data_IF_792045876246
#
_entry.id   IF_792045876246
#
_cell.length_a   1.000
_cell.length_b   1.000
_cell.length_c   1.000
_cell.angle_alpha   90.00
_cell.angle_beta   90.00
_cell.angle_gamma   90.00
#
_symmetry.space_group_name_H-M   'P 1'
#
loop_
_entity.id
_entity.type
_entity.pdbx_description
1 polymer ?
#
# COMPACT_ATOMS: atom_id res chain seq x y z
N UNK A 1 19.65 -17.43 -20.59
CA UNK A 1 18.48 -16.74 -20.99
C UNK A 1 18.42 -15.75 -19.83
N UNK A 2 18.99 -14.25 -20.11
CA UNK A 2 18.76 -13.03 -19.22
C UNK A 2 18.73 -12.03 -19.54
N UNK A 3 18.22 -11.75 -20.92
CA UNK A 3 18.09 -10.54 -21.55
C UNK A 3 17.31 -9.14 -21.29
N UNK A 4 16.35 -9.60 -20.64
CA UNK A 4 15.36 -8.44 -19.98
C UNK A 4 15.58 -8.03 -18.87
N UNK A 5 16.22 -8.83 -18.15
CA UNK A 5 17.25 -8.71 -16.88
C UNK A 5 18.48 -7.10 -17.35
N UNK A 6 19.03 -7.69 -18.14
CA UNK A 6 20.06 -7.03 -18.73
C UNK A 6 20.03 -5.58 -19.42
N UNK A 7 18.60 -5.62 -19.98
CA UNK A 7 17.97 -4.57 -20.40
C UNK A 7 17.74 -3.71 -19.61
N UNK A 8 17.20 -3.69 -18.78
CA UNK A 8 16.12 -3.13 -17.39
C UNK A 8 17.47 -2.48 -16.48
N UNK A 9 18.69 -3.56 -16.36
CA UNK A 9 19.50 -2.80 -15.21
C UNK A 9 20.45 -1.97 -16.18
N UNK A 10 20.72 -2.36 -17.67
CA UNK A 10 21.18 -0.83 -19.01
C UNK A 10 20.28 0.23 -18.65
N UNK A 11 19.23 0.01 -18.35
CA UNK A 11 18.24 1.20 -18.54
C UNK A 11 18.54 2.02 -16.92
N UNK A 12 18.07 1.44 -15.97
CA UNK A 12 18.47 1.92 -14.61
C UNK A 12 19.94 2.48 -14.27
N UNK A 13 21.07 2.20 -15.08
CA UNK A 13 22.59 2.52 -14.98
C UNK A 13 22.71 3.76 -15.98
N UNK A 14 21.60 4.14 -16.85
CA UNK A 14 21.59 4.82 -17.37
C UNK A 14 20.87 6.19 -17.11
N UNK A 15 20.04 5.93 -16.46
CA UNK A 15 19.44 6.74 -15.11
C UNK A 15 20.17 7.50 -14.11
N UNK A 16 20.83 6.83 -13.41
CA UNK A 16 21.75 6.87 -12.37
C UNK A 16 22.81 8.17 -13.10
N UNK A 17 23.35 7.46 -13.99
CA UNK A 17 24.57 8.68 -15.13
C UNK A 17 23.77 9.74 -15.22
N UNK A 18 23.00 9.65 -15.65
CA UNK A 18 22.01 10.93 -15.83
C UNK A 18 21.81 11.93 -14.27
N UNK A 19 21.35 11.26 -13.42
CA UNK A 19 20.89 12.18 -12.20
C UNK A 19 22.35 12.03 -10.83
N UNK A 20 23.35 11.85 -11.44
CA UNK A 20 24.62 11.84 -10.85
C UNK A 20 25.41 12.62 -11.14
N UNK A 21 26.10 13.72 -10.81
CA UNK A 21 27.15 14.49 -11.40
C UNK A 21 28.77 14.08 -11.05
N UNK A 22 28.87 13.74 -9.96
CA UNK A 22 29.73 12.81 -8.97
C UNK A 22 29.97 11.39 -8.81
N UNK A 23 30.26 10.60 -9.37
CA UNK A 23 30.00 8.90 -8.97
C UNK A 23 29.88 8.53 -7.66
N UNK A 24 30.29 9.73 -6.65
CA UNK A 24 30.59 9.39 -5.00
C UNK A 24 29.35 8.79 -5.11
N UNK A 25 27.81 9.66 -5.06
CA UNK A 25 26.65 9.55 -4.18
C UNK A 25 25.86 8.68 -4.96
N UNK A 26 26.34 7.32 -5.92
CA UNK A 26 25.16 6.40 -6.38
C UNK A 26 24.51 5.89 -5.98
N UNK A 27 24.66 5.44 -4.64
CA UNK A 27 24.05 4.58 -3.57
C UNK A 27 22.95 5.38 -3.07
N UNK A 28 23.26 7.06 -3.00
CA UNK A 28 22.13 7.95 -2.33
C UNK A 28 21.07 8.07 -3.36
N UNK A 29 21.37 8.00 -4.53
CA UNK A 29 20.19 8.10 -5.69
C UNK A 29 19.50 6.77 -6.50
N UNK A 30 19.77 5.64 -5.90
CA UNK A 30 19.89 4.75 -6.22
C UNK A 30 18.34 4.66 -6.40
N UNK A 31 17.82 4.45 -4.72
CA UNK A 31 16.45 4.24 -4.49
C UNK A 31 15.51 5.16 -5.47
N UNK A 32 15.69 6.27 -5.27
CA UNK A 32 15.01 7.30 -6.08
C UNK A 32 15.08 7.14 -7.38
N UNK A 33 15.78 6.72 -7.85
CA UNK A 33 16.05 6.12 -9.59
C UNK A 33 15.27 4.86 -9.80
N UNK A 34 15.27 3.73 -8.92
CA UNK A 34 14.83 2.64 -8.62
C UNK A 34 12.75 2.56 -8.96
N UNK A 35 13.00 4.20 -7.79
CA UNK A 35 11.28 4.39 -7.37
C UNK A 35 10.62 4.90 -9.12
N UNK A 36 11.65 5.90 -8.98
CA UNK A 36 11.01 6.54 -10.57
C UNK A 36 10.85 6.02 -11.84
N UNK A 37 11.86 4.79 -11.88
CA UNK A 37 11.46 4.05 -13.04
C UNK A 37 10.49 2.74 -12.72
N UNK A 38 10.28 2.92 -11.74
CA UNK A 38 9.09 1.88 -10.84
C UNK A 38 7.66 2.45 -11.44
N UNK A 39 7.38 3.79 -11.38
CA UNK A 39 6.49 4.77 -11.58
C UNK A 39 6.39 5.46 -12.45
N UNK A 40 7.31 5.33 -13.63
CA UNK A 40 6.88 6.49 -14.84
C UNK A 40 6.23 5.11 -15.87
N UNK A 41 5.38 5.99 -16.69
CA UNK A 41 4.59 4.91 -17.42
C UNK A 41 5.89 4.84 -18.53
N UNK A 42 5.54 3.17 -19.40
CA UNK A 42 6.52 2.57 -20.04
C UNK A 42 5.98 2.54 -21.75
N UNK A 43 6.66 3.48 -22.39
CA UNK A 43 6.10 3.59 -23.98
C UNK A 43 5.94 2.32 -24.71
N UNK A 44 6.72 1.44 -24.21
CA UNK A 44 6.40 -0.30 -24.49
C UNK A 44 4.98 -0.83 -24.31
N UNK A 45 4.65 -0.62 -22.84
CA UNK A 45 3.73 -1.10 -22.30
C UNK A 45 2.57 -0.49 -22.20
N UNK A 46 2.57 1.00 -22.14
CA UNK A 46 1.55 2.07 -21.81
C UNK A 46 1.37 1.93 -20.47
N UNK A 47 2.07 1.00 -19.63
CA UNK A 47 1.69 1.18 -18.20
C UNK A 47 2.72 0.95 -17.26
N UNK A 48 2.78 1.23 -15.71
CA UNK A 48 4.29 1.08 -15.00
C UNK A 48 4.52 0.15 -14.86
N UNK A 49 5.52 -0.50 -14.44
CA UNK A 49 6.51 -1.39 -13.96
C UNK A 49 5.70 -1.52 -12.44
N UNK A 50 5.57 -0.76 -11.59
CA UNK A 50 4.73 -1.10 -10.80
C UNK A 50 3.30 -1.58 -10.98
N UNK A 51 2.64 -0.81 -12.21
CA UNK A 51 0.87 -1.44 -12.27
C UNK A 51 0.86 -3.04 -12.34
N UNK A 52 2.24 -2.90 -13.20
CA UNK A 52 2.55 -3.94 -13.84
C UNK A 52 2.62 -5.56 -13.17
N UNK A 53 3.39 -5.66 -11.52
CA UNK A 53 3.35 -6.12 -10.56
C UNK A 53 2.42 -6.49 -9.77
N UNK A 54 1.81 -5.35 -9.53
CA UNK A 54 0.65 -5.38 -8.18
C UNK A 54 -0.60 -5.53 -8.69
N UNK A 55 -1.25 -5.26 -9.95
CA UNK A 55 -2.35 -4.84 -10.58
C UNK A 55 -3.29 -3.12 -10.32
N UNK A 56 -2.29 -2.21 -9.62
CA UNK A 56 -3.03 -1.08 -9.17
C UNK A 56 -2.78 -0.10 -10.10
N UNK A 57 -3.61 1.00 -10.34
CA UNK A 57 -3.64 1.94 -11.58
C UNK A 57 -2.61 3.18 -10.42
N UNK A 58 -2.04 3.72 -10.93
CA UNK A 58 -0.99 4.94 -10.84
C UNK A 58 -1.36 5.63 -9.59
N UNK A 59 -2.70 6.30 -10.27
CA UNK A 59 -3.94 7.39 -9.82
C UNK A 59 -4.06 6.65 -8.21
N UNK A 60 -4.32 5.04 -7.92
CA UNK A 60 -4.65 5.04 -6.75
C UNK A 60 -3.40 4.42 -6.04
N UNK A 61 -2.90 4.06 -6.30
CA UNK A 61 -1.00 4.22 -5.82
C UNK A 61 -0.88 5.98 -5.12
N UNK A 62 -0.87 6.93 -6.33
CA UNK A 62 -0.46 7.97 -5.44
C UNK A 62 -1.24 8.83 -4.56
N UNK A 63 -2.46 8.73 -4.86
CA UNK A 63 -3.70 9.15 -3.60
C UNK A 63 -4.13 7.61 -2.17
N UNK A 64 -2.85 6.44 -1.78
CA UNK A 64 -2.39 6.17 -1.27
C UNK A 64 -1.20 6.75 -0.92
N UNK A 65 -0.23 6.96 -1.47
CA UNK A 65 1.31 7.13 -1.31
C UNK A 65 1.73 8.60 -0.55
N UNK A 66 0.65 9.72 -0.92
CA UNK A 66 0.98 11.03 -0.63
C UNK A 66 0.36 10.96 1.35
N UNK A 67 -0.47 10.28 1.57
CA UNK A 67 -1.36 10.20 3.13
C UNK A 67 -0.25 9.70 3.67
N UNK A 68 0.45 8.44 3.31
CA UNK A 68 1.55 7.59 3.51
C UNK A 68 3.07 8.46 3.93
N UNK A 69 3.32 9.19 3.15
CA UNK A 69 4.30 9.84 3.20
C UNK A 69 4.19 10.84 4.24
N UNK A 70 3.03 11.61 4.17
CA UNK A 70 2.37 12.23 5.01
C UNK A 70 2.91 11.57 6.78
N UNK A 71 2.14 11.07 6.83
CA UNK A 71 2.36 10.07 8.14
C UNK A 71 3.65 9.40 8.40
N UNK A 72 4.19 9.58 7.77
CA UNK A 72 5.87 8.95 7.71
C UNK A 72 6.60 9.86 8.07
N UNK A 73 6.60 11.09 7.66
CA UNK A 73 7.40 12.35 8.08
C UNK A 73 6.66 12.93 9.40
N UNK A 74 5.04 12.74 9.83
CA UNK A 74 4.94 13.17 11.18
C UNK A 74 5.31 11.87 12.13
N UNK A 75 5.65 10.80 11.70
CA UNK A 75 5.73 9.92 13.06
C UNK A 75 7.14 9.02 12.94
N UNK A 76 7.57 9.15 12.18
CA UNK A 76 9.57 9.19 12.20
C UNK A 76 9.48 7.79 12.00
N UNK A 77 8.34 6.87 11.46
CA UNK A 77 7.73 5.35 11.53
C UNK A 77 8.86 4.80 10.09
N UNK A 78 9.50 3.71 10.41
CA UNK A 78 10.01 2.81 8.92
C UNK A 78 8.87 3.09 7.92
N UNK A 79 9.57 2.50 6.64
CA UNK A 79 8.59 2.48 5.75
C UNK A 79 7.42 0.96 5.76
N UNK A 80 8.57 -0.17 5.88
CA UNK A 80 7.57 -1.45 6.31
C UNK A 80 6.55 -1.66 7.59
N UNK A 81 6.83 -0.97 9.01
CA UNK A 81 5.55 -0.42 9.32
C UNK A 81 4.57 -0.06 9.33
N UNK A 82 4.74 1.12 8.60
CA UNK A 82 3.67 1.63 7.99
C UNK A 82 2.71 1.49 6.97
N UNK A 83 3.60 1.01 6.19
CA UNK A 83 2.60 -0.35 5.12
C UNK A 83 2.25 -1.49 5.70
N UNK A 84 2.25 -1.93 6.73
CA UNK A 84 1.22 -2.77 7.57
C UNK A 84 0.32 -2.29 7.94
N UNK A 85 0.28 -0.80 8.54
CA UNK A 85 -0.74 -0.50 8.99
C UNK A 85 -1.73 0.21 7.96
N UNK A 86 -0.86 0.47 6.90
CA UNK A 86 -1.94 1.43 6.02
C UNK A 86 -2.86 -0.09 4.86
N UNK A 87 -2.51 -1.06 4.89
CA UNK A 87 -2.42 -2.56 4.52
C UNK A 87 -3.45 -3.01 4.78
N UNK A 88 -3.65 -3.06 6.53
CA UNK A 88 -4.15 -3.15 7.52
C UNK A 88 -5.95 -2.43 7.59
N UNK A 89 -5.73 -1.11 7.44
CA UNK A 89 -6.66 -0.50 7.29
C UNK A 89 -7.59 -0.77 5.87
N UNK A 90 -6.81 -0.15 5.16
CA UNK A 90 -7.20 -0.71 3.76
C UNK A 90 -8.30 -1.99 3.47
N UNK A 91 -7.87 -2.81 4.21
CA UNK A 91 -8.38 -4.48 4.59
C UNK A 91 -9.83 -4.35 5.29
N UNK A 92 -9.41 -3.71 6.36
CA UNK A 92 -10.80 -3.12 7.45
C UNK A 92 -12.02 -2.72 6.66
N UNK A 93 -11.46 -1.23 5.74
CA UNK A 93 -12.60 -0.66 4.99
C UNK A 93 -13.08 -1.45 3.84
N UNK A 94 -12.39 -2.64 3.04
CA UNK A 94 -12.84 -3.44 1.96
C UNK A 94 -13.89 -4.10 2.80
N UNK A 95 -13.80 -5.00 3.70
CA UNK A 95 -14.65 -6.12 4.49
C UNK A 95 -15.19 -5.12 5.21
N UNK A 96 -15.23 -3.89 5.62
CA UNK A 96 -16.72 -2.85 6.23
C UNK A 96 -17.57 -2.74 4.76
N UNK A 97 -16.99 -2.17 3.70
CA UNK A 97 -17.87 -1.52 2.33
C UNK A 97 -18.33 -3.05 1.63
N UNK A 98 -17.98 -4.23 1.86
CA UNK A 98 -18.27 -5.61 1.18
C UNK A 98 -19.78 -5.84 2.25
N UNK A 99 -19.34 -5.86 3.50
CA UNK A 99 -20.31 -6.61 4.70
C UNK A 99 -21.86 -4.94 4.44
N UNK A 100 -21.10 -4.26 4.54
CA UNK A 100 -22.44 -2.45 4.53
C UNK A 100 -23.06 -3.09 3.24
N UNK A 101 -22.53 -3.83 1.76
CA UNK A 101 -23.17 -3.60 0.51
C UNK A 101 -24.14 -5.35 0.33
N UNK A 102 -24.02 -6.05 1.89
CA UNK A 102 -24.35 -7.20 1.46
C UNK A 102 -26.07 -7.15 3.00
N UNK A 103 -25.63 -6.18 3.70
CA UNK A 103 -26.51 -5.76 5.00
C UNK A 103 -27.33 -5.20 4.09
N UNK A 104 -28.81 -5.32 4.32
CA UNK A 104 -30.09 -4.73 4.58
C UNK A 104 -30.37 -4.10 5.97
N UNK A 105 -30.41 -2.59 6.44
CA UNK A 105 -30.53 -2.13 7.54
C UNK A 105 -32.27 -2.30 7.95
N UNK A 106 -32.32 -3.10 8.66
CA UNK A 106 -33.37 -3.33 9.55
C UNK A 106 -33.89 -2.13 10.58
N UNK A 107 -34.73 -1.10 10.48
CA UNK A 107 -35.50 -0.39 11.48
C UNK A 107 -35.98 -1.49 12.29
N UNK A 108 -35.92 -0.97 13.75
CA UNK A 108 -36.32 -1.54 15.23
C UNK A 108 -37.37 -1.03 16.09
N UNK A 109 -38.26 -1.24 16.30
CA UNK A 109 -39.49 -0.32 17.39
C UNK A 109 -39.22 -1.24 18.84
N UNK A 110 -38.83 -0.54 19.43
CA UNK A 110 -40.13 -0.92 21.20
C UNK A 110 -40.92 -1.85 20.78
N UNK A 111 -40.77 -3.01 21.48
CA UNK A 111 -41.57 -4.07 21.71
C UNK A 111 -41.19 -5.44 20.66
N UNK A 112 -40.39 -4.88 19.52
CA UNK A 112 -39.59 -5.99 18.67
C UNK A 112 -38.47 -7.05 19.01
N UNK A 113 -39.07 -8.28 19.39
CA UNK A 113 -38.23 -9.43 19.79
C UNK A 113 -36.62 -9.64 18.79
N UNK A 114 -35.70 -9.48 19.02
CA UNK A 114 -34.65 -9.53 18.58
C UNK A 114 -33.71 -10.44 19.53
N UNK A 115 -32.90 -11.20 18.31
CA UNK A 115 -31.77 -12.11 18.75
C UNK A 115 -30.91 -11.50 19.49
N UNK A 116 -30.38 -11.89 20.62
CA UNK A 116 -29.06 -11.56 21.41
C UNK A 116 -27.69 -12.36 20.78
N UNK A 117 -26.78 -11.89 20.02
CA UNK A 117 -25.20 -12.52 19.88
C UNK A 117 -24.94 -13.10 21.56
N UNK A 118 -25.14 -13.84 21.74
CA UNK A 118 -24.48 -14.19 23.36
C UNK A 118 -22.85 -14.19 22.68
N UNK A 119 -21.85 -13.54 23.13
CA UNK A 119 -20.08 -13.59 22.76
C UNK A 119 -19.61 -14.15 24.41
N UNK A 120 -18.66 -15.39 23.98
CA UNK A 120 -17.63 -15.58 25.45
C UNK A 120 -17.11 -14.67 25.62
N UNK A 121 -17.25 -14.29 26.90
CA UNK A 121 -16.71 -13.17 27.92
C UNK A 121 -14.99 -13.75 28.39
N UNK A 122 -13.92 -12.83 27.83
CA UNK A 122 -12.80 -13.66 28.56
C UNK A 122 -12.97 -13.58 30.15
N UNK A 123 -13.15 -14.63 30.79
CA UNK A 123 -13.61 -14.49 32.09
C UNK A 123 -11.87 -13.75 32.95
N UNK A 124 -12.51 -12.77 33.11
CA UNK A 124 -11.40 -11.68 34.25
C UNK A 124 -11.36 -13.34 35.56
N UNK A 125 -9.84 -13.71 35.49
CA UNK A 125 -9.04 -14.28 36.71
C UNK A 125 -8.96 -13.22 37.54
N UNK A 126 -10.40 -13.18 38.27
CA UNK A 126 -9.79 -12.31 39.97
C UNK A 126 -10.58 -13.44 40.38
N UNK A 127 -9.66 -14.10 41.34
CA UNK A 127 -9.80 -15.03 42.23
C UNK A 127 -8.80 -15.02 42.80
N UNK A 128 -8.53 -14.63 43.74
CA UNK A 128 -7.91 -14.82 45.39
C UNK A 128 -5.96 -15.02 45.54
#
# INVERSE_FOLDING_TARGET
MNGAVEATNKNIKKIIQKMVVMYKYWHEILPYTLHGYRMTIRTSTRETPFSLVYGIVIVLAIEVEIPLLRVLADAELEDAELAAICYGQLYQKKIKRAFDKTVRPQVFHEENLVLKKILPTSEDHKGK
#
